data_IF_891209425847
#
_entry.id   IF_891209425847
#
_cell.length_a   1.000
_cell.length_b   1.000
_cell.length_c   1.000
_cell.angle_alpha   90.00
_cell.angle_beta   90.00
_cell.angle_gamma   90.00
#
_symmetry.space_group_name_H-M   'P 1'
#
loop_
_entity.id
_entity.type
_entity.pdbx_description
1 polymer ?
#
# COMPACT_ATOMS: atom_id res chain seq x y z
N UNK A 1 -15.64 4.94 34.12
CA UNK A 1 -15.49 6.06 33.41
C UNK A 1 -14.25 6.98 33.80
N UNK A 2 -13.64 7.27 33.08
CA UNK A 2 -12.15 8.29 33.19
C UNK A 2 -12.34 9.35 32.34
N UNK A 3 -12.10 10.46 32.83
CA UNK A 3 -12.82 11.80 32.12
C UNK A 3 -12.39 11.85 30.85
N UNK A 4 -13.06 12.94 29.74
CA UNK A 4 -12.68 13.69 28.60
C UNK A 4 -11.20 14.58 29.12
N UNK A 5 -10.60 14.38 28.16
CA UNK A 5 -9.53 15.32 27.60
C UNK A 5 -9.94 15.03 26.33
N UNK A 6 -10.67 16.18 25.80
CA UNK A 6 -10.40 16.14 24.09
C UNK A 6 -9.20 17.23 24.25
N UNK A 7 -7.91 16.37 24.12
CA UNK A 7 -6.87 16.50 24.14
C UNK A 7 -6.99 17.40 22.25
N UNK A 8 -6.76 18.88 22.23
CA UNK A 8 -7.06 19.91 21.53
C UNK A 8 -5.41 18.96 20.15
N UNK A 9 -6.18 18.39 19.39
CA UNK A 9 -5.02 17.28 18.63
C UNK A 9 -4.11 18.55 17.78
N UNK A 10 -3.58 18.74 18.24
CA UNK A 10 -2.21 19.58 17.65
C UNK A 10 -1.97 19.24 16.32
N UNK A 11 -2.21 20.58 14.97
CA UNK A 11 -1.65 20.71 13.52
C UNK A 11 -0.76 19.35 13.43
N UNK A 12 0.58 19.07 14.18
CA UNK A 12 1.73 18.00 13.86
C UNK A 12 1.20 16.61 14.42
N UNK A 13 0.55 16.63 15.20
CA UNK A 13 -0.31 15.24 15.62
C UNK A 13 -1.17 14.78 14.78
N UNK A 14 -2.32 15.69 14.14
CA UNK A 14 -3.00 15.34 12.80
C UNK A 14 -1.96 15.14 11.85
N UNK A 15 -1.02 15.36 11.48
CA UNK A 15 0.16 15.32 10.20
C UNK A 15 0.73 13.92 10.63
N UNK A 16 1.21 13.93 11.25
CA UNK A 16 1.86 12.44 11.52
C UNK A 16 1.49 11.10 12.20
N UNK A 17 -0.34 11.55 12.31
CA UNK A 17 -1.22 10.43 12.26
C UNK A 17 -1.76 10.22 10.57
N UNK A 18 -1.90 11.00 10.17
CA UNK A 18 -1.94 11.03 8.85
C UNK A 18 -1.11 10.50 8.07
N UNK A 19 -0.05 10.56 8.08
CA UNK A 19 1.99 10.54 7.82
C UNK A 19 2.07 8.86 7.56
N UNK A 20 1.58 8.33 8.95
CA UNK A 20 1.12 7.23 9.80
C UNK A 20 0.37 6.07 8.90
N UNK A 21 -0.69 6.66 8.89
CA UNK A 21 -2.04 5.78 8.04
C UNK A 21 -1.45 5.58 6.43
N UNK A 22 -0.90 7.08 5.72
CA UNK A 22 -0.48 6.96 4.33
C UNK A 22 1.11 6.17 4.30
N UNK A 23 1.39 5.86 5.16
CA UNK A 23 2.67 4.90 4.93
C UNK A 23 2.52 3.71 4.89
N UNK A 24 1.70 3.38 6.15
CA UNK A 24 0.58 1.81 6.10
C UNK A 24 0.19 1.54 4.42
N UNK A 25 -0.69 2.69 4.21
CA UNK A 25 -1.18 2.17 2.57
C UNK A 25 -0.08 2.18 1.55
N UNK A 26 0.59 3.44 1.71
CA UNK A 26 1.19 3.59 0.44
C UNK A 26 2.70 3.08 0.51
N UNK A 27 2.18 1.62 0.66
CA UNK A 27 3.61 0.26 0.58
C UNK A 27 4.09 0.00 -0.89
N UNK A 28 4.55 -0.90 -1.37
CA UNK A 28 5.43 -1.97 -2.37
C UNK A 28 3.71 -1.78 -3.74
N UNK A 29 2.77 -2.25 -3.21
CA UNK A 29 1.76 -2.89 -3.82
C UNK A 29 1.32 -1.46 -4.93
N UNK A 30 1.32 0.01 -4.23
CA UNK A 30 0.31 1.15 -4.41
C UNK A 30 1.66 1.71 -5.07
N UNK A 31 2.97 1.40 -4.89
CA UNK A 31 3.67 2.12 -6.21
C UNK A 31 4.01 0.94 -7.24
N UNK A 32 4.19 0.19 -6.94
CA UNK A 32 4.61 -0.90 -8.16
C UNK A 32 3.42 -0.09 -9.37
N UNK A 33 1.92 -0.93 -9.15
CA UNK A 33 0.71 -0.78 -9.88
C UNK A 33 0.74 0.75 -10.44
N UNK A 34 0.54 2.02 -9.83
CA UNK A 34 0.11 3.21 -10.36
C UNK A 34 1.50 3.38 -11.26
N UNK A 35 2.71 2.95 -11.19
CA UNK A 35 3.93 3.27 -12.08
C UNK A 35 3.31 2.74 -13.61
N UNK A 36 3.12 1.45 -13.36
CA UNK A 36 2.79 0.50 -14.48
C UNK A 36 2.03 0.87 -15.24
N UNK A 37 0.30 1.53 -14.32
CA UNK A 37 -1.07 1.89 -14.89
C UNK A 37 -0.78 3.26 -15.69
N UNK A 38 0.11 4.56 -14.46
CA UNK A 38 0.53 5.32 -15.20
C UNK A 38 1.24 5.26 -16.90
N UNK A 39 1.94 4.29 -16.88
CA UNK A 39 2.92 4.19 -18.43
C UNK A 39 1.89 4.01 -18.89
N UNK A 40 1.41 2.70 -19.07
CA UNK A 40 0.32 1.77 -19.79
C UNK A 40 -1.09 2.81 -20.63
N UNK A 41 -1.47 3.77 -19.48
CA UNK A 41 -2.35 4.89 -19.87
C UNK A 41 -2.10 6.12 -20.78
N UNK A 42 -0.49 6.06 -20.87
CA UNK A 42 -0.38 7.19 -21.93
C UNK A 42 -1.12 8.34 -21.86
N UNK A 43 -1.50 9.10 -22.75
CA UNK A 43 -1.96 10.17 -22.98
C UNK A 43 -3.57 10.27 -22.12
N UNK A 44 -3.78 9.26 -21.94
CA UNK A 44 -5.38 8.96 -20.98
C UNK A 44 -5.17 8.93 -18.99
N UNK A 45 -3.62 8.91 -18.72
CA UNK A 45 -3.63 9.19 -17.09
C UNK A 45 -4.52 9.62 -16.81
N UNK A 46 -4.97 10.75 -16.81
CA UNK A 46 -6.02 11.43 -16.12
C UNK A 46 -7.29 11.20 -15.70
N UNK A 47 -8.12 10.50 -17.14
CA UNK A 47 -8.75 9.64 -16.68
C UNK A 47 -8.88 8.51 -16.38
N UNK A 48 -7.58 7.44 -16.57
CA UNK A 48 -7.49 6.39 -15.69
C UNK A 48 -6.92 6.39 -14.32
N UNK A 49 -6.61 7.85 -13.71
CA UNK A 49 -6.38 8.51 -12.66
C UNK A 49 -8.00 8.04 -11.52
N UNK A 50 -9.05 9.20 -12.34
CA UNK A 50 -9.87 9.01 -12.06
C UNK A 50 -10.76 8.01 -11.72
N UNK A 51 -10.30 6.72 -12.83
CA UNK A 51 -11.14 5.28 -11.85
C UNK A 51 -10.10 4.93 -10.71
N UNK A 52 -8.70 5.04 -11.01
CA UNK A 52 -8.03 4.74 -9.03
C UNK A 52 -8.52 5.53 -8.14
N UNK A 53 -8.70 6.50 -8.68
CA UNK A 53 -9.31 7.08 -7.25
C UNK A 53 -10.43 7.20 -6.39
N UNK A 54 -11.43 6.87 -7.38
CA UNK A 54 -12.41 6.41 -7.10
C UNK A 54 -12.54 5.08 -6.08
N UNK A 55 -12.05 4.23 -6.92
CA UNK A 55 -12.11 2.52 -6.15
C UNK A 55 -10.81 2.62 -5.19
N UNK A 56 -9.67 2.91 -5.43
CA UNK A 56 -8.49 2.72 -4.84
C UNK A 56 -8.09 3.45 -3.52
N UNK A 57 -8.98 4.59 -3.54
CA UNK A 57 -8.92 6.23 -2.85
C UNK A 57 -9.85 6.39 -1.90
N UNK A 58 -10.92 6.51 -2.47
CA UNK A 58 -12.84 7.40 -2.21
C UNK A 58 -12.76 6.14 -1.21
N UNK A 59 -12.97 4.97 -1.78
CA UNK A 59 -13.83 3.76 -1.28
C UNK A 59 -13.00 3.15 0.14
N UNK A 60 -11.81 2.94 0.15
CA UNK A 60 -10.99 2.77 1.49
C UNK A 60 -11.34 4.08 2.14
N UNK A 61 -11.41 4.83 2.32
CA UNK A 61 -11.43 6.00 2.62
C UNK A 61 -13.08 6.03 3.13
N UNK A 62 -13.99 5.99 2.99
CA UNK A 62 -15.07 5.45 2.93
C UNK A 62 -15.58 4.53 3.94
N UNK A 63 -14.35 3.36 3.82
CA UNK A 63 -14.09 2.33 4.59
C UNK A 63 -13.75 2.71 6.16
N UNK A 64 -12.62 3.18 5.86
CA UNK A 64 -12.22 3.83 7.29
C UNK A 64 -13.29 4.76 8.14
N UNK A 65 -14.34 5.37 7.52
CA UNK A 65 -14.73 6.25 8.13
C UNK A 65 -16.01 5.32 8.92
N UNK A 66 -16.69 4.05 8.00
CA UNK A 66 -17.44 2.95 8.28
C UNK A 66 -16.93 3.22 9.82
N UNK A 67 -15.76 2.04 9.86
CA UNK A 67 -15.21 1.12 11.18
C UNK A 67 -14.80 2.52 12.18
N UNK A 68 -14.34 3.63 11.64
CA UNK A 68 -14.23 4.38 13.19
C UNK A 68 -15.52 4.91 13.78
N UNK A 69 -16.80 4.82 13.06
CA UNK A 69 -18.13 4.99 13.84
C UNK A 69 -18.40 3.79 14.26
N UNK A 70 -18.55 2.45 13.64
CA UNK A 70 -18.52 1.68 14.61
C UNK A 70 -17.47 0.68 15.75
N UNK A 71 -16.29 1.34 16.09
CA UNK A 71 -15.46 0.74 16.22
C UNK A 71 -14.32 0.15 16.20
N UNK A 72 -14.69 -1.02 15.10
CA UNK A 72 -13.70 -2.24 14.44
C UNK A 72 -14.40 -2.98 13.57
N UNK A 73 -13.56 -3.04 12.27
CA UNK A 73 -14.41 -4.29 11.58
C UNK A 73 -14.95 -4.99 11.99
N UNK A 74 -14.84 -6.14 12.68
CA UNK A 74 -15.32 -7.11 12.97
C UNK A 74 -16.92 -6.67 13.26
N UNK A 75 -17.10 -5.71 14.22
CA UNK A 75 -18.51 -4.67 15.07
C UNK A 75 -19.45 -4.77 13.39
N UNK A 76 -18.06 -3.81 12.23
CA UNK A 76 -18.78 -3.51 11.17
C UNK A 76 -19.38 -4.71 10.46
N UNK A 77 -18.68 -5.74 10.05
CA UNK A 77 -19.24 -6.88 9.42
C UNK A 77 -20.46 -7.78 10.24
N UNK A 78 -20.54 -7.61 11.85
CA UNK A 78 -21.68 -8.27 12.39
C UNK A 78 -22.35 -7.80 12.41
N UNK A 79 -22.77 -5.98 12.06
CA UNK A 79 -23.98 -5.65 11.75
C UNK A 79 -24.46 -6.11 10.72
N UNK A 80 -23.98 -6.81 9.25
CA UNK A 80 -24.10 -7.96 8.74
C UNK A 80 -24.77 -9.01 8.79
N UNK A 81 -24.13 -9.18 9.82
CA UNK A 81 -24.55 -11.02 10.53
C UNK A 81 -23.30 -11.82 11.24
N UNK A 82 -23.57 -12.76 12.26
CA UNK A 82 -22.69 -13.34 13.02
C UNK A 82 -21.70 -14.00 12.32
N UNK A 83 -21.91 -15.25 11.75
CA UNK A 83 -21.58 -15.88 10.70
C UNK A 83 -20.67 -15.36 9.43
N UNK A 84 -21.61 -13.97 8.88
CA UNK A 84 -20.17 -13.39 7.63
C UNK A 84 -19.49 -12.64 8.35
N UNK A 85 -19.57 -11.85 9.55
CA UNK A 85 -18.41 -11.50 10.63
C UNK A 85 -17.35 -12.32 10.81
N UNK A 86 -17.52 -13.71 11.07
CA UNK A 86 -16.79 -15.07 11.24
C UNK A 86 -16.27 -15.16 10.32
N UNK A 87 -16.36 -15.54 9.01
CA UNK A 87 -15.97 -15.80 7.54
C UNK A 87 -15.48 -14.69 6.86
N UNK A 88 -15.56 -13.78 7.20
CA UNK A 88 -15.25 -12.67 6.44
C UNK A 88 -14.03 -12.17 7.18
N UNK A 89 -13.68 -12.11 8.18
CA UNK A 89 -12.52 -11.67 9.46
C UNK A 89 -12.15 -12.67 9.12
N UNK A 90 -12.22 -13.77 9.24
CA UNK A 90 -11.14 -14.99 9.17
C UNK A 90 -10.66 -15.51 8.14
N UNK A 91 -11.33 -14.80 6.65
CA UNK A 91 -11.05 -14.82 5.29
C UNK A 91 -10.00 -13.16 5.25
N UNK A 92 -10.02 -12.18 5.66
CA UNK A 92 -9.22 -11.12 5.60
C UNK A 92 -8.37 -11.63 6.27
N UNK A 93 -7.86 -12.09 7.85
CA UNK A 93 -6.47 -12.22 7.93
C UNK A 93 -5.95 -13.55 7.62
N UNK A 94 -6.40 -14.43 6.64
CA UNK A 94 -5.67 -15.74 6.20
C UNK A 94 -5.23 -14.55 4.85
N UNK A 95 -5.73 -13.77 4.05
CA UNK A 95 -5.75 -13.43 2.88
C UNK A 95 -4.47 -12.01 3.50
N UNK A 96 -4.75 -11.49 4.09
CA UNK A 96 -3.68 -10.13 4.14
C UNK A 96 -2.57 -10.98 5.46
N UNK A 97 -2.61 -12.04 5.91
CA UNK A 97 -1.38 -12.54 6.41
C UNK A 97 -0.72 -13.36 5.50
N UNK A 98 -0.52 -15.36 5.96
CA UNK A 98 0.06 -15.61 5.44
C UNK A 98 0.27 -16.34 4.11
N UNK A 99 -1.22 -16.32 3.36
CA UNK A 99 -1.73 -16.94 1.81
C UNK A 99 -1.44 -16.14 1.05
N UNK A 100 -1.42 -14.34 0.88
CA UNK A 100 -1.13 -13.73 -0.06
C UNK A 100 -0.88 -12.25 0.52
N UNK A 101 -0.58 -11.53 0.80
CA UNK A 101 -0.58 -10.11 1.07
C UNK A 101 0.94 -10.49 1.28
N UNK A 102 1.35 -11.42 2.61
CA UNK A 102 2.97 -11.13 3.16
C UNK A 102 3.66 -11.83 1.81
N UNK A 103 3.54 -12.70 1.52
CA UNK A 103 4.34 -13.98 0.25
C UNK A 103 4.13 -12.81 -0.58
N UNK A 104 3.16 -12.26 -1.33
CA UNK A 104 3.57 -11.35 -3.05
C UNK A 104 4.04 -10.54 -2.29
N UNK A 105 4.41 -9.69 -1.17
CA UNK A 105 4.77 -8.27 -0.94
C UNK A 105 7.00 -8.71 -1.08
N UNK A 106 7.04 -9.71 -0.37
CA UNK A 106 8.41 -10.13 -0.47
C UNK A 106 8.51 -10.44 -1.58
N UNK A 107 7.77 -11.41 -2.96
CA UNK A 107 7.76 -11.73 -3.96
C UNK A 107 8.19 -10.97 -4.56
N UNK A 108 7.74 -9.86 -4.76
CA UNK A 108 7.38 -7.95 -5.48
C UNK A 108 9.15 -7.78 -5.12
N UNK A 109 9.20 -7.54 -4.02
CA UNK A 109 10.79 -7.17 -3.65
C UNK A 109 11.68 -8.12 -4.37
N UNK A 110 12.17 -9.15 -4.29
CA UNK A 110 13.10 -10.15 -4.92
C UNK A 110 12.70 -9.76 -6.52
N UNK A 111 11.93 -9.53 -7.18
CA UNK A 111 12.02 -9.10 -8.52
C UNK A 111 12.32 -7.65 -8.59
N UNK A 112 12.04 -6.82 -7.89
CA UNK A 112 12.42 -5.46 -8.00
C UNK A 112 14.11 -5.29 -7.92
N UNK A 113 14.75 -6.07 -6.69
CA UNK A 113 16.17 -6.86 -6.70
C UNK A 113 16.69 -7.62 -8.11
N UNK A 114 16.07 -8.26 -8.32
CA UNK A 114 16.77 -8.82 -9.75
C UNK A 114 16.80 -7.64 -11.10
N UNK A 115 15.53 -6.92 -10.90
CA UNK A 115 15.59 -6.24 -12.46
C UNK A 115 16.74 -5.24 -12.28
N UNK A 116 16.90 -4.60 -10.98
CA UNK A 116 18.10 -3.35 -10.45
C UNK A 116 19.32 -4.22 -10.45
N UNK A 117 19.65 -5.25 -10.05
CA UNK A 117 20.95 -6.00 -9.93
C UNK A 117 20.92 -6.52 -10.98
N UNK A 118 20.07 -6.83 -12.36
CA UNK A 118 20.39 -7.70 -13.57
C UNK A 118 21.21 -9.26 -13.31
N UNK A 119 20.23 -9.57 -12.48
CA UNK A 119 20.12 -11.43 -12.01
C UNK A 119 18.86 -12.31 -12.88
N UNK A 120 19.44 -12.86 -13.00
CA UNK A 120 18.60 -13.82 -13.87
C UNK A 120 17.59 -14.62 -12.24
N UNK A 121 16.51 -14.56 -12.79
CA UNK A 121 15.45 -14.93 -12.09
C UNK A 121 15.25 -17.01 -11.59
N UNK A 122 16.32 -17.70 -12.28
CA UNK A 122 17.02 -19.28 -12.07
C UNK A 122 17.58 -19.39 -10.68
N UNK A 123 18.64 -18.50 -10.47
CA UNK A 123 19.20 -19.17 -9.27
C UNK A 123 18.56 -19.40 -8.08
N UNK A 124 18.12 -20.66 -6.99
CA UNK A 124 17.41 -21.23 -6.24
C UNK A 124 17.67 -20.33 -4.51
N UNK A 125 19.59 -20.09 -4.89
CA UNK A 125 20.09 -19.88 -3.87
C UNK A 125 19.87 -18.55 -3.38
N UNK A 126 20.28 -17.69 -4.26
CA UNK A 126 20.21 -15.75 -3.82
C UNK A 126 18.12 -15.60 -3.44
N UNK A 127 17.32 -16.27 -3.86
CA UNK A 127 16.35 -15.91 -3.58
C UNK A 127 15.51 -16.32 -2.42
N UNK A 128 16.08 -17.43 -1.98
CA UNK A 128 16.22 -18.48 -0.39
C UNK A 128 16.58 -17.23 0.46
N UNK A 129 18.42 -16.87 0.44
CA UNK A 129 19.20 -15.89 1.08
C UNK A 129 18.20 -14.56 1.09
N UNK A 130 17.61 -14.15 0.13
CA UNK A 130 16.43 -12.88 -0.20
C UNK A 130 15.58 -13.04 1.25
N UNK A 131 14.90 -14.30 0.92
CA UNK A 131 13.60 -14.58 1.68
C UNK A 131 14.02 -14.50 3.26
N UNK A 132 14.84 -15.26 3.48
CA UNK A 132 15.00 -15.25 4.61
C UNK A 132 15.55 -13.54 5.35
N UNK A 133 16.57 -12.85 4.36
CA UNK A 133 16.35 -11.56 5.15
C UNK A 133 15.80 -10.46 5.17
N UNK A 134 14.66 -10.85 4.08
CA UNK A 134 13.32 -9.78 4.35
C UNK A 134 12.85 -10.22 5.43
N UNK A 135 12.26 -11.58 5.44
CA UNK A 135 11.57 -12.03 7.04
C UNK A 135 12.14 -11.38 8.30
N UNK A 136 13.73 -11.55 8.41
CA UNK A 136 14.39 -11.64 9.38
C UNK A 136 14.05 -9.96 9.74
N UNK A 137 14.34 -8.87 8.51
CA UNK A 137 14.26 -7.30 8.78
C UNK A 137 12.60 -7.33 9.23
N UNK A 138 11.72 -7.83 8.27
CA UNK A 138 9.84 -7.44 8.76
C UNK A 138 9.81 -8.11 10.53
N UNK A 139 10.03 -8.99 10.86
CA UNK A 139 10.47 -9.53 12.29
C UNK A 139 11.01 -8.23 12.98
N UNK A 140 12.18 -7.94 13.08
CA UNK A 140 12.69 -7.40 13.86
C UNK A 140 11.69 -5.50 13.82
N UNK A 141 11.39 -5.00 12.40
CA UNK A 141 9.98 -4.37 12.80
C UNK A 141 9.10 -4.57 13.69
N UNK A 142 8.48 -6.04 13.68
CA UNK A 142 7.44 -6.61 14.30
C UNK A 142 7.34 -7.13 15.44
N UNK A 143 8.74 -7.19 16.30
CA UNK A 143 9.16 -7.53 17.28
C UNK A 143 8.66 -6.88 18.62
N UNK A 144 8.16 -5.74 18.49
CA UNK A 144 7.96 -4.78 19.84
C UNK A 144 6.88 -4.25 19.17
N UNK A 145 5.29 -4.63 19.36
CA UNK A 145 4.00 -4.33 19.40
C UNK A 145 3.50 -3.05 19.32
N UNK A 146 4.47 -2.32 20.69
CA UNK A 146 3.63 -0.93 21.09
C UNK A 146 4.22 0.30 19.86
N UNK A 147 6.01 -0.41 19.58
CA UNK A 147 6.60 0.30 18.34
C UNK A 147 6.53 0.46 17.62
N UNK A 148 5.51 -0.20 16.84
CA UNK A 148 5.11 -0.68 15.17
C UNK A 148 4.93 0.76 14.74
N UNK A 149 3.50 1.64 14.97
CA UNK A 149 3.46 2.64 13.87
C UNK A 149 4.60 3.73 14.24
N UNK A 150 5.39 3.54 15.49
CA UNK A 150 6.75 4.76 15.70
C UNK A 150 7.50 4.52 14.54
N UNK A 151 7.89 3.22 14.32
CA UNK A 151 8.76 2.81 13.87
C UNK A 151 8.73 2.52 11.87
N UNK A 152 7.27 2.55 12.21
CA UNK A 152 7.05 2.74 10.04
C UNK A 152 7.34 4.41 9.96
N UNK A 153 6.51 5.22 10.99
CA UNK A 153 7.00 6.55 10.91
C UNK A 153 7.91 7.18 10.82
N UNK A 154 9.09 6.16 11.63
CA UNK A 154 10.55 7.20 11.73
C UNK A 154 11.08 6.51 10.87
N UNK A 155 10.82 5.60 10.19
CA UNK A 155 11.82 4.54 9.32
C UNK A 155 11.25 4.54 7.43
N UNK A 156 9.92 4.21 7.59
CA UNK A 156 9.49 3.96 6.33
C UNK A 156 8.71 4.75 5.81
N UNK A 157 7.98 5.95 6.73
CA UNK A 157 7.68 7.20 5.90
C UNK A 157 8.59 8.18 5.35
N UNK A 158 9.54 8.48 5.88
CA UNK A 158 10.74 9.53 4.99
C UNK A 158 11.65 8.72 4.30
N UNK A 159 11.64 7.60 4.43
CA UNK A 159 12.22 6.62 3.00
C UNK A 159 11.18 6.62 1.49
N UNK A 160 10.16 6.16 2.11
CA UNK A 160 8.99 6.64 1.00
C UNK A 160 8.84 7.91 0.37
N UNK A 161 8.87 8.79 1.23
CA UNK A 161 8.33 10.06 0.69
C UNK A 161 9.37 10.66 -0.20
N UNK A 162 10.57 10.24 0.26
CA UNK A 162 12.19 10.85 -0.52
C UNK A 162 11.83 9.63 -1.75
N UNK A 163 11.64 8.73 -1.64
CA UNK A 163 11.87 8.11 -3.22
C UNK A 163 10.68 8.51 -4.02
N UNK A 164 9.97 8.12 -4.04
CA UNK A 164 8.24 9.08 -4.48
C UNK A 164 9.18 10.55 -5.26
N UNK A 165 9.68 11.12 -4.27
CA UNK A 165 9.71 12.90 -4.54
C UNK A 165 10.98 12.73 -5.80
N UNK A 166 11.59 11.65 -5.54
CA UNK A 166 12.88 11.48 -6.25
C UNK A 166 12.39 10.84 -7.57
N UNK A 167 11.51 9.93 -7.69
CA UNK A 167 10.80 9.48 -8.67
C UNK A 167 10.00 10.61 -10.06
N UNK A 168 9.71 11.25 -9.02
CA UNK A 168 8.42 12.58 -9.60
C UNK A 168 9.81 13.59 -10.51
N UNK A 169 10.44 13.95 -9.59
CA UNK A 169 11.53 14.76 -9.73
C UNK A 169 12.14 13.98 -11.30
N UNK A 170 12.67 12.63 -11.40
CA UNK A 170 13.74 12.52 -12.23
C UNK A 170 12.99 12.11 -13.34
N UNK A 171 11.22 11.64 -13.29
CA UNK A 171 10.40 11.56 -14.56
C UNK A 171 10.49 13.03 -15.26
N UNK A 172 10.36 13.87 -14.52
CA UNK A 172 9.83 15.60 -14.80
C UNK A 172 10.88 15.73 -15.87
N UNK A 173 12.31 15.32 -15.04
CA UNK A 173 13.69 15.93 -15.69
C UNK A 173 14.39 14.95 -16.96
N UNK A 174 13.75 13.67 -16.95
CA UNK A 174 14.17 12.56 -17.89
C UNK A 174 13.54 11.55 -17.90
N UNK A 175 12.33 12.13 -19.41
CA UNK A 175 10.79 11.30 -19.23
C UNK A 175 11.44 10.32 -19.95
N UNK A 176 11.43 9.04 -19.62
CA UNK A 176 11.11 7.71 -20.33
C UNK A 176 10.88 7.47 -22.13
N UNK A 177 9.73 8.10 -22.22
CA UNK A 177 9.50 8.58 -24.04
C UNK A 177 8.29 9.25 -24.05
N UNK A 178 8.07 9.76 -25.07
CA UNK A 178 7.12 10.85 -25.59
C UNK A 178 5.85 10.48 -25.00
N UNK A 179 4.88 10.95 -25.29
CA UNK A 179 3.43 10.46 -24.17
C UNK A 179 3.11 9.09 -25.55
N UNK A 180 2.40 8.62 -24.98
CA UNK A 180 1.83 7.21 -26.43
C UNK A 180 0.45 7.33 -26.03
N UNK A 181 -0.48 6.77 -26.90
CA UNK A 181 -1.73 5.79 -26.82
C UNK A 181 -1.66 4.94 -26.14
N UNK A 182 -2.83 4.73 -25.29
CA UNK A 182 -2.82 3.92 -24.52
C UNK A 182 -3.09 2.39 -24.97
N UNK A 183 -2.19 1.67 -23.99
CA UNK A 183 -2.02 0.28 -24.37
C UNK A 183 -2.70 -0.91 -24.16
N UNK A 184 -4.08 -0.50 -24.14
CA UNK A 184 -4.89 -1.00 -23.66
C UNK A 184 -6.89 -0.59 -24.45
N UNK A 185 -7.26 -1.48 -25.23
CA UNK A 185 -8.48 -1.37 -25.83
C UNK A 185 -9.76 -1.05 -25.13
N UNK A 186 -9.72 -1.10 -24.09
CA UNK A 186 -10.93 -0.28 -23.04
C UNK A 186 -10.62 1.13 -22.59
N UNK A 187 -12.19 1.25 -21.86
CA UNK A 187 -12.47 2.45 -21.51
C UNK A 187 -11.28 2.86 -20.62
N UNK A 188 -10.16 4.06 -20.68
CA UNK A 188 -9.37 4.40 -19.61
C UNK A 188 -9.86 4.74 -18.05
N UNK A 189 -10.61 4.84 -18.41
CA UNK A 189 -12.03 5.12 -16.82
C UNK A 189 -12.10 3.73 -15.75
N UNK A 190 -12.33 2.94 -17.16
CA UNK A 190 -12.28 1.25 -16.70
C UNK A 190 -11.02 0.59 -16.48
N UNK A 191 -10.05 0.77 -17.26
CA UNK A 191 -9.18 0.22 -17.04
C UNK A 191 -8.20 1.01 -15.33
N UNK A 192 -8.68 1.89 -15.26
CA UNK A 192 -8.26 2.50 -14.13
C UNK A 192 -8.67 2.21 -12.31
N UNK A 193 -10.36 2.28 -12.82
CA UNK A 193 -10.95 1.59 -11.91
C UNK A 193 -11.37 0.19 -10.93
N UNK A 194 -11.18 -0.81 -12.26
CA UNK A 194 -10.60 -2.27 -12.04
C UNK A 194 -8.94 -2.68 -11.07
#
# INVERSE_FOLDING_TARGET
MKNNSSSVITPLAILAIGGSVFAMHFGASCMLWPVTWGQQSGNAVLTAYLGVFISGILFPAMGYLAVAKEGSLFKLAYSVGPRFAQIFGGLTVLVLGPLFVIPRMSAASWDAICQLCNIDYSPFIPMVLFTIIYYLVAYWFLFKKEEIIDKIAKFLLPVLILTVVAVVVKSMLQPLSSWVEPAFSESPFYYGFI
#
